data_IF_261141534743
#
_entry.id   IF_261141534743
#
_cell.length_a   1.000
_cell.length_b   1.000
_cell.length_c   1.000
_cell.angle_alpha   90.00
_cell.angle_beta   90.00
_cell.angle_gamma   90.00
#
_symmetry.space_group_name_H-M   'P 1'
#
loop_
_entity.id
_entity.type
_entity.pdbx_description
1 polymer ?
#
# COMPACT_ATOMS: atom_id res chain seq x y z
N UNK A 1 -4.64 -3.95 -21.76
CA UNK A 1 -4.20 -5.54 -20.88
C UNK A 1 -4.05 -4.95 -19.60
N UNK A 2 -4.86 -5.39 -18.46
CA UNK A 2 -4.03 -5.46 -17.11
C UNK A 2 -3.31 -6.72 -17.43
N UNK A 3 -1.83 -5.95 -16.39
CA UNK A 3 -0.96 -6.97 -15.85
C UNK A 3 -1.52 -7.60 -14.90
N UNK A 4 -0.66 -8.80 -14.69
CA UNK A 4 -1.09 -10.02 -13.65
C UNK A 4 -1.01 -9.27 -12.13
N UNK A 5 0.49 -8.08 -12.73
CA UNK A 5 0.77 -7.28 -10.83
C UNK A 5 -0.47 -6.49 -10.62
N UNK A 6 -1.30 -5.83 -12.13
CA UNK A 6 -2.17 -4.67 -11.83
C UNK A 6 -3.35 -5.26 -11.15
N UNK A 7 -3.80 -6.70 -11.43
CA UNK A 7 -4.91 -7.74 -10.66
C UNK A 7 -4.23 -7.47 -9.27
N UNK A 8 -3.81 -8.16 -9.17
CA UNK A 8 -3.24 -8.52 -7.54
C UNK A 8 -2.81 -6.91 -6.47
N UNK A 9 -2.15 -6.03 -7.58
CA UNK A 9 -2.54 -4.83 -7.00
C UNK A 9 -3.95 -4.54 -6.22
N UNK A 10 -4.87 -4.30 -7.66
CA UNK A 10 -6.23 -4.18 -6.80
C UNK A 10 -7.10 -4.90 -6.20
N UNK A 11 -6.73 -6.64 -6.04
CA UNK A 11 -7.40 -7.24 -5.13
C UNK A 11 -6.44 -7.12 -3.54
N UNK A 12 -5.58 -6.70 -3.40
CA UNK A 12 -4.88 -6.38 -2.40
C UNK A 12 -5.34 -4.99 -1.54
N UNK A 13 -5.35 -3.98 -2.41
CA UNK A 13 -6.15 -3.02 -2.51
C UNK A 13 -7.60 -2.94 -1.48
N UNK A 14 -8.09 -3.63 -2.27
CA UNK A 14 -9.64 -4.31 -1.91
C UNK A 14 -10.12 -4.91 -0.72
N UNK A 15 -9.26 -5.95 -0.19
CA UNK A 15 -8.50 -6.19 0.75
C UNK A 15 -8.20 -5.89 1.78
N UNK A 16 -7.28 -4.65 1.60
CA UNK A 16 -6.96 -3.90 2.84
C UNK A 16 -8.39 -3.03 2.95
N UNK A 17 -8.72 -2.30 2.55
CA UNK A 17 -10.08 -1.06 2.52
C UNK A 17 -11.31 -2.32 3.09
N UNK A 18 -11.12 -3.60 2.77
CA UNK A 18 -12.73 -4.21 3.93
C UNK A 18 -11.86 -5.17 4.48
N UNK A 19 -11.14 -5.14 5.20
CA UNK A 19 -10.50 -5.36 6.69
C UNK A 19 -10.25 -4.47 7.41
N UNK A 20 -10.44 -3.17 7.12
CA UNK A 20 -10.53 -1.83 8.05
C UNK A 20 -9.45 -1.88 8.76
N UNK A 21 -8.36 -2.65 8.14
CA UNK A 21 -7.02 -2.74 9.45
C UNK A 21 -6.12 -1.69 8.57
N UNK A 22 -6.32 -0.87 7.60
CA UNK A 22 -4.94 0.41 7.40
C UNK A 22 -6.17 1.61 6.81
N UNK A 23 -5.67 2.47 7.40
CA UNK A 23 -6.07 3.88 7.08
C UNK A 23 -5.80 4.41 5.71
N UNK A 24 -6.90 5.13 5.09
CA UNK A 24 -7.17 5.75 3.89
C UNK A 24 -6.11 6.43 3.57
N UNK A 25 -5.28 6.81 4.04
CA UNK A 25 -3.81 7.45 3.64
C UNK A 25 -2.83 6.62 3.30
N UNK A 26 -2.96 5.53 4.36
CA UNK A 26 -1.80 4.27 3.41
C UNK A 26 -2.28 3.18 2.41
N UNK A 27 -3.62 3.56 2.35
CA UNK A 27 -3.91 2.52 1.08
C UNK A 27 -3.78 3.63 -0.18
N UNK A 28 -3.57 4.82 -0.23
CA UNK A 28 -3.50 5.84 -1.17
C UNK A 28 -1.75 5.65 -0.96
N UNK A 29 -0.84 5.81 -0.33
CA UNK A 29 0.34 5.47 -0.42
C UNK A 29 0.94 4.23 -1.21
N UNK A 30 -0.20 2.91 -0.32
CA UNK A 30 0.49 2.03 -1.35
C UNK A 30 -0.17 1.78 -3.31
N UNK A 31 -1.52 2.50 -3.32
CA UNK A 31 -1.74 2.71 -4.80
C UNK A 31 -0.66 3.33 -5.69
N UNK A 32 -0.06 4.79 -5.19
CA UNK A 32 1.32 5.43 -5.67
C UNK A 32 1.93 4.38 -5.95
N UNK A 33 2.29 3.60 -5.28
CA UNK A 33 3.88 2.82 -5.24
C UNK A 33 3.54 1.67 -6.07
N UNK A 34 2.56 1.18 -6.27
CA UNK A 34 2.33 0.05 -7.35
C UNK A 34 1.46 0.52 -8.52
N UNK A 35 1.67 1.93 -8.43
CA UNK A 35 0.85 2.79 -9.84
C UNK A 35 2.48 3.11 -10.39
N UNK A 36 3.64 3.32 -9.72
CA UNK A 36 5.35 3.85 -10.02
C UNK A 36 5.71 2.61 -10.74
N UNK A 37 6.05 3.53 -11.87
CA UNK A 37 6.77 2.19 -12.83
C UNK A 37 8.38 1.49 -12.21
N UNK A 38 8.68 2.27 -11.21
CA UNK A 38 9.62 2.19 -10.32
C UNK A 38 10.10 0.67 -9.45
N UNK A 39 10.62 0.00 -9.61
CA UNK A 39 11.17 -0.57 -9.37
C UNK A 39 10.70 -1.27 -7.72
N UNK A 40 9.79 -2.08 -7.15
CA UNK A 40 9.26 -1.75 -5.41
C UNK A 40 10.29 -2.52 -5.00
N UNK A 41 10.27 -1.66 -3.33
CA UNK A 41 11.50 -2.75 -3.03
C UNK A 41 10.35 -3.02 -1.59
N UNK A 42 11.17 -4.26 -0.67
CA UNK A 42 10.37 -4.17 0.70
C UNK A 42 10.50 -3.10 1.86
N UNK A 43 11.61 -2.82 1.71
CA UNK A 43 11.27 -1.19 2.37
C UNK A 43 10.45 -0.11 2.00
N UNK A 44 9.94 -0.23 0.75
CA UNK A 44 9.02 0.87 0.65
C UNK A 44 7.38 0.68 1.38
N UNK A 45 6.77 -1.00 1.10
CA UNK A 45 6.20 -1.13 2.34
C UNK A 45 6.59 -0.67 3.57
N UNK A 46 7.15 -1.43 3.74
CA UNK A 46 7.99 -1.31 5.54
C UNK A 46 8.06 0.26 6.10
N UNK A 47 8.44 0.78 4.75
CA UNK A 47 8.12 2.37 5.42
C UNK A 47 6.33 2.67 5.46
N UNK A 48 6.04 2.68 4.99
CA UNK A 48 4.06 2.89 4.70
C UNK A 48 3.54 2.04 6.20
N UNK A 49 3.83 0.91 6.31
CA UNK A 49 3.35 0.35 7.23
C UNK A 49 4.02 0.81 8.46
N UNK A 50 5.39 1.17 8.65
CA UNK A 50 6.18 1.12 9.90
C UNK A 50 5.51 3.08 10.48
N UNK A 51 4.86 3.59 9.05
CA UNK A 51 4.92 5.20 9.66
C UNK A 51 3.79 5.08 10.60
N UNK A 52 3.41 5.07 12.15
CA UNK A 52 2.35 5.34 12.74
C UNK A 52 1.30 6.15 12.50
N UNK A 53 0.15 5.94 12.38
CA UNK A 53 -1.39 6.48 11.81
C UNK A 53 -1.08 7.73 13.04
N UNK A 54 -0.63 8.53 12.62
CA UNK A 54 -0.33 9.90 13.50
C UNK A 54 1.41 9.85 14.12
N UNK A 55 1.51 10.42 14.10
CA UNK A 55 3.39 10.22 14.60
C UNK A 55 3.49 9.84 16.16
N UNK A 56 4.63 9.88 16.56
CA UNK A 56 5.11 9.05 18.12
C UNK A 56 4.70 7.86 18.54
N UNK A 57 5.64 6.66 18.32
CA UNK A 57 5.55 5.67 19.42
C UNK A 57 6.60 6.29 20.40
N UNK A 58 5.78 6.93 21.69
CA UNK A 58 6.36 7.10 22.66
C UNK A 58 6.06 6.19 23.75
#
# INVERSE_FOLDING_TARGET
MVTLQQDIAKKFISALEEGKELDSDKVEEIRKLLSDDKKIKADDFVKIFSTPVGGDVK
#
